data_IF_030735461274
#
_entry.id   IF_030735461274
#
_cell.length_a   1.000
_cell.length_b   1.000
_cell.length_c   1.000
_cell.angle_alpha   90.00
_cell.angle_beta   90.00
_cell.angle_gamma   90.00
#
_symmetry.space_group_name_H-M   'P 1'
#
loop_
_entity.id
_entity.type
_entity.pdbx_description
1 polymer ?
#
# COMPACT_ATOMS: atom_id res chain seq x y z
N UNK A 1 -21.06 1.48 -1.60
CA UNK A 1 -20.37 1.55 -2.91
C UNK A 1 -20.37 -0.33 -3.48
N UNK A 2 -21.26 -0.69 -4.21
CA UNK A 2 -21.60 -2.37 -4.23
C UNK A 2 -20.04 -2.93 -4.65
N UNK A 3 -19.46 -2.38 -5.42
CA UNK A 3 -18.13 -2.44 -6.24
C UNK A 3 -17.17 -3.15 -4.73
N UNK A 4 -17.36 -2.88 -3.49
CA UNK A 4 -16.18 -2.57 -2.29
C UNK A 4 -16.83 -3.71 -1.94
N UNK A 5 -18.20 -3.87 -1.59
CA UNK A 5 -18.67 -4.94 -0.66
C UNK A 5 -18.55 -6.37 -1.26
N UNK A 6 -18.97 -6.11 -2.91
CA UNK A 6 -18.68 -7.79 -4.40
C UNK A 6 -16.85 -7.81 -3.72
N UNK A 7 -15.78 -7.17 -2.80
CA UNK A 7 -14.38 -7.75 -3.04
C UNK A 7 -14.53 -9.21 -2.44
N UNK A 8 -14.19 -10.14 -3.05
CA UNK A 8 -13.91 -10.85 -2.29
C UNK A 8 -12.87 -11.07 -0.98
N UNK A 9 -12.30 -12.02 0.14
CA UNK A 9 -11.81 -11.56 1.31
C UNK A 9 -10.10 -11.98 0.69
N UNK A 10 -9.83 -12.35 -0.38
CA UNK A 10 -8.77 -12.90 -0.46
C UNK A 10 -7.99 -11.52 -1.49
N UNK A 11 -8.77 -10.73 -1.73
CA UNK A 11 -8.17 -9.35 -1.90
C UNK A 11 -7.85 -8.12 -1.84
N UNK A 12 -6.71 -7.76 -0.98
CA UNK A 12 -5.95 -6.43 -0.87
C UNK A 12 -5.76 -5.48 -1.98
N UNK A 13 -6.67 -4.40 -1.74
CA UNK A 13 -6.61 -2.94 -2.77
C UNK A 13 -5.82 -2.05 -2.39
N UNK A 14 -4.92 -1.53 -3.27
CA UNK A 14 -4.42 0.55 -3.26
C UNK A 14 -4.99 0.86 -3.97
N UNK A 15 -5.73 1.83 -3.27
CA UNK A 15 -6.78 2.72 -4.33
C UNK A 15 -6.77 4.20 -3.49
N UNK A 16 -6.73 5.29 -4.74
CA UNK A 16 -7.67 6.62 -4.37
C UNK A 16 -8.55 6.58 -3.10
N UNK A 17 -9.48 6.23 -3.46
CA UNK A 17 -11.15 5.90 -2.74
C UNK A 17 -10.70 4.86 -1.44
N UNK A 18 -9.19 4.58 -1.05
CA UNK A 18 -9.58 4.32 0.47
C UNK A 18 -7.75 4.70 0.89
N UNK A 19 -8.27 6.28 1.53
CA UNK A 19 -7.30 7.02 1.96
C UNK A 19 -6.64 6.66 3.18
N UNK A 20 -5.67 6.86 3.63
CA UNK A 20 -5.51 6.99 5.27
C UNK A 20 -5.83 7.91 6.13
N UNK A 21 -6.06 7.40 7.33
CA UNK A 21 -6.38 8.18 8.25
C UNK A 21 -5.41 9.20 9.08
N UNK A 22 -5.97 10.90 8.69
CA UNK A 22 -4.66 12.37 8.60
C UNK A 22 -4.14 12.16 9.73
N UNK A 23 -4.64 11.79 10.84
CA UNK A 23 -4.60 12.03 12.56
C UNK A 23 -3.94 11.41 12.54
N UNK A 24 -3.48 10.06 11.73
CA UNK A 24 -2.36 9.16 12.22
C UNK A 24 -0.97 8.93 11.78
N UNK A 25 0.03 8.59 11.97
CA UNK A 25 1.11 8.32 11.44
C UNK A 25 1.15 7.47 10.53
N UNK A 26 1.85 7.03 9.19
CA UNK A 26 2.30 6.16 8.79
C UNK A 26 2.13 4.45 9.07
N UNK A 27 3.02 4.50 10.38
CA UNK A 27 3.23 3.55 11.19
C UNK A 27 1.79 3.14 11.62
N UNK A 28 1.08 3.85 12.26
CA UNK A 28 -0.03 3.56 13.03
C UNK A 28 -1.64 3.51 11.80
N UNK A 29 -1.66 4.16 10.68
CA UNK A 29 -2.06 3.68 9.90
C UNK A 29 -1.78 1.97 9.64
N UNK A 30 -1.03 1.80 9.27
CA UNK A 30 -0.48 0.47 8.87
C UNK A 30 -0.78 -0.28 10.40
N UNK A 31 -0.57 -0.13 11.63
CA UNK A 31 -0.69 -1.25 12.86
C UNK A 31 -2.18 -1.31 12.98
N UNK A 32 -2.68 -0.37 12.70
CA UNK A 32 -4.15 -0.74 12.48
C UNK A 32 -5.10 -1.96 12.23
N UNK A 33 -4.12 -2.33 11.16
CA UNK A 33 -4.55 -3.51 10.80
C UNK A 33 -4.94 -4.99 11.43
N UNK A 34 -3.11 -5.32 11.64
CA UNK A 34 -3.33 -6.44 12.76
C UNK A 34 -3.47 -5.94 14.20
N UNK A 35 -4.03 -4.89 14.72
CA UNK A 35 -4.85 -4.78 15.86
C UNK A 35 -6.12 -5.26 15.99
N UNK A 36 -6.76 -4.22 15.12
CA UNK A 36 -8.39 -4.79 14.95
C UNK A 36 -8.33 -6.05 14.14
N UNK A 37 -7.78 -6.44 13.13
CA UNK A 37 -8.23 -7.54 12.33
C UNK A 37 -7.61 -8.81 13.02
N UNK A 38 -6.49 -9.10 13.31
CA UNK A 38 -6.34 -10.30 14.23
C UNK A 38 -5.94 -10.17 15.56
N UNK A 39 -6.34 -9.08 16.36
CA UNK A 39 -6.63 -8.52 17.46
C UNK A 39 -5.09 -8.99 18.21
N UNK A 40 -4.17 -8.75 17.64
CA UNK A 40 -2.88 -8.35 18.33
C UNK A 40 -2.32 -7.44 18.98
N UNK A 41 -1.92 -7.80 19.98
CA UNK A 41 -1.79 -6.24 20.92
C UNK A 41 -0.79 -4.95 20.22
N UNK A 42 -1.01 -4.00 21.00
CA UNK A 42 -0.37 -2.58 19.92
C UNK A 42 0.74 -2.84 19.98
N UNK A 43 1.65 -3.46 20.70
CA UNK A 43 3.19 -3.49 20.43
C UNK A 43 3.24 -4.22 19.34
N UNK A 44 2.85 -5.71 19.43
CA UNK A 44 3.13 -6.61 17.80
C UNK A 44 2.68 -5.84 16.59
N UNK A 45 1.29 -5.36 17.00
CA UNK A 45 1.02 -4.09 15.59
C UNK A 45 2.03 -3.55 14.77
N UNK A 46 2.44 -2.43 16.31
CA UNK A 46 3.15 -1.86 15.85
C UNK A 46 4.71 -2.34 15.31
N UNK A 47 5.24 -3.23 15.95
CA UNK A 47 6.43 -4.13 15.26
C UNK A 47 5.96 -4.84 13.37
N UNK A 48 4.91 -5.22 13.49
CA UNK A 48 4.21 -5.45 12.29
C UNK A 48 4.76 -4.32 11.32
N UNK A 49 3.81 -3.55 11.55
CA UNK A 49 3.80 -2.49 10.20
C UNK A 49 5.15 -2.12 10.68
N UNK A 50 6.18 -1.34 11.29
CA UNK A 50 7.34 -1.33 10.93
C UNK A 50 8.52 -2.38 10.28
N UNK A 51 8.42 -3.24 10.65
CA UNK A 51 9.13 -4.61 9.93
C UNK A 51 8.57 -4.32 8.16
N UNK A 52 7.15 -3.72 8.01
CA UNK A 52 6.28 -3.89 6.67
C UNK A 52 6.99 -2.84 5.89
N UNK A 53 7.38 -1.33 6.61
CA UNK A 53 8.08 -0.87 5.87
C UNK A 53 9.41 -0.65 5.64
N UNK A 54 10.27 -1.63 6.73
CA UNK A 54 11.27 -2.36 6.53
C UNK A 54 11.99 -2.99 5.20
N UNK A 55 10.91 -3.46 5.04
CA UNK A 55 10.73 -4.66 4.00
C UNK A 55 10.67 -3.97 3.16
N UNK A 56 9.82 -2.65 2.48
CA UNK A 56 9.54 -2.12 1.64
C UNK A 56 10.81 -0.60 1.10
N UNK A 57 11.67 -0.63 2.08
CA UNK A 57 12.71 0.62 1.68
C UNK A 57 12.49 1.81 2.11
N UNK A 58 11.57 1.99 3.02
CA UNK A 58 11.00 3.31 3.58
C UNK A 58 10.48 3.12 5.14
N UNK A 59 11.61 2.68 5.80
CA UNK A 59 11.28 2.61 7.21
C UNK A 59 11.19 4.26 8.10
N UNK A 60 12.28 5.16 7.42
CA UNK A 60 12.13 6.40 7.58
C UNK A 60 10.66 7.28 7.12
N UNK A 61 9.54 6.75 6.80
CA UNK A 61 8.30 7.47 6.88
C UNK A 61 7.73 7.22 7.79
N UNK A 62 7.71 6.49 8.54
CA UNK A 62 6.66 5.98 9.93
C UNK A 62 6.86 6.61 10.56
N UNK A 63 7.14 7.93 10.83
CA UNK A 63 6.14 9.30 11.85
C UNK A 63 5.49 10.11 11.26
N UNK A 64 5.41 9.56 9.67
CA UNK A 64 5.23 11.00 9.33
C UNK A 64 3.82 10.73 9.01
N UNK A 65 2.75 11.57 9.26
CA UNK A 65 1.44 12.32 9.26
C UNK A 65 1.01 12.64 7.68
N UNK A 66 -0.42 12.03 7.14
CA UNK A 66 -0.73 12.50 5.96
C UNK A 66 -0.45 13.89 5.36
N UNK A 67 -0.43 15.13 5.80
CA UNK A 67 0.06 16.02 5.31
C UNK A 67 1.57 16.04 5.07
N UNK A 68 2.15 15.73 6.06
CA UNK A 68 3.96 15.85 5.50
C UNK A 68 4.19 14.74 4.48
N UNK A 69 3.11 13.90 3.77
CA UNK A 69 3.71 13.08 3.24
C UNK A 69 3.65 13.34 1.46
N UNK A 70 5.07 13.18 0.98
CA UNK A 70 4.76 13.13 -0.50
C UNK A 70 3.91 11.99 -1.04
N UNK A 71 3.46 12.37 -2.52
CA UNK A 71 2.44 11.39 -3.12
C UNK A 71 2.76 9.95 -2.75
N UNK A 72 4.35 9.61 -3.11
CA UNK A 72 5.00 8.34 -3.29
C UNK A 72 4.79 7.78 -2.05
N UNK A 73 5.05 8.40 -0.73
CA UNK A 73 4.93 8.09 0.66
C UNK A 73 3.97 7.70 0.87
N UNK A 74 2.77 8.55 0.65
CA UNK A 74 1.33 8.08 1.22
C UNK A 74 1.09 6.97 0.56
N UNK A 75 1.35 6.86 -0.81
CA UNK A 75 1.49 5.30 -1.45
C UNK A 75 1.80 4.15 -1.19
N UNK A 76 3.15 4.33 -0.75
CA UNK A 76 4.09 3.29 0.00
C UNK A 76 3.37 3.02 1.65
N UNK A 77 2.44 3.81 2.10
CA UNK A 77 1.85 3.36 3.43
C UNK A 77 0.31 2.87 2.87
N UNK A 78 0.14 3.42 2.25
CA UNK A 78 -1.30 2.44 1.71
C UNK A 78 -0.99 1.10 1.06
N UNK A 79 0.10 1.03 0.78
CA UNK A 79 0.85 -0.59 -0.13
C UNK A 79 0.78 -1.30 1.06
N UNK A 80 2.23 -0.61 1.91
CA UNK A 80 2.31 -1.55 3.40
C UNK A 80 0.65 -2.08 3.67
N UNK A 81 -0.34 -0.93 4.68
CA UNK A 81 -1.47 -1.09 5.18
C UNK A 81 -1.93 -2.76 4.28
N UNK A 82 -2.06 -2.59 2.83
CA UNK A 82 -2.78 -3.45 2.06
C UNK A 82 -1.89 -5.26 2.73
N UNK A 83 -0.54 -4.97 2.08
CA UNK A 83 0.06 -6.27 2.48
C UNK A 83 0.42 -6.61 3.42
N UNK A 84 0.04 -6.13 4.94
CA UNK A 84 -0.11 -6.54 5.61
C UNK A 84 -1.74 -7.39 6.74
N UNK A 85 -1.97 -7.42 5.12
CA UNK A 85 -3.63 -8.35 4.99
C UNK A 85 -2.74 -9.51 4.94
N UNK A 86 -2.32 -10.05 4.26
CA UNK A 86 -1.66 -10.96 3.61
C UNK A 86 -2.67 -11.63 2.94
N UNK A 87 -3.42 -10.71 2.04
CA UNK A 87 -3.95 -11.81 1.23
C UNK A 87 -3.20 -11.88 -0.05
N UNK A 88 -3.97 -13.35 -0.24
CA UNK A 88 -3.26 -13.80 -1.64
C UNK A 88 -3.43 -13.16 -2.91
N UNK A 89 -4.12 -12.18 -3.29
CA UNK A 89 -3.98 -10.85 -4.38
C UNK A 89 -3.90 -9.93 -3.55
N UNK A 90 -2.92 -8.89 -4.57
CA UNK A 90 -2.86 -7.66 -4.03
C UNK A 90 -3.32 -6.99 -5.66
N UNK A 91 -4.20 -5.83 -5.49
CA UNK A 91 -4.90 -4.85 -6.94
C UNK A 91 -4.04 -3.44 -6.22
N UNK A 92 -3.46 -3.25 -7.23
CA UNK A 92 -3.55 -1.49 -6.88
C UNK A 92 -4.01 -0.97 -8.82
N UNK A 93 -4.87 0.15 -7.95
CA UNK A 93 -6.07 0.41 -9.24
C UNK A 93 -5.99 1.65 -9.51
N UNK A 94 -5.41 1.77 -10.59
CA UNK A 94 -4.99 3.24 -11.36
C UNK A 94 -4.36 3.92 -10.55
N UNK A 95 -2.62 3.27 -10.48
CA UNK A 95 -1.35 4.34 -10.07
C UNK A 95 -1.48 5.75 -10.08
N UNK A 96 -1.60 6.11 -11.55
CA UNK A 96 -1.27 7.63 -11.48
C UNK A 96 -2.38 8.17 -10.98
N UNK A 97 -3.06 8.08 -10.43
CA UNK A 97 -3.88 8.76 -9.90
C UNK A 97 -3.62 9.23 -8.27
N UNK A 98 -2.39 8.07 -7.58
CA UNK A 98 -1.76 8.28 -6.50
C UNK A 98 -0.54 8.39 -6.67
N UNK A 99 0.47 8.51 -7.65
CA UNK A 99 1.71 8.77 -7.94
C UNK A 99 1.83 9.26 -9.21
N UNK A 100 1.80 10.29 -8.99
CA UNK A 100 1.79 11.66 -9.78
C UNK A 100 2.91 12.36 -9.82
N UNK A 101 4.18 11.73 -8.64
CA UNK A 101 5.53 12.80 -8.43
C UNK A 101 6.79 11.56 -8.98
N UNK A 102 6.28 10.26 -9.46
CA UNK A 102 7.25 9.39 -9.63
C UNK A 102 6.79 8.59 -10.76
N UNK A 103 7.50 8.11 -11.69
CA UNK A 103 7.84 7.48 -12.70
C UNK A 103 6.62 5.88 -12.64
N UNK A 104 5.83 5.94 -12.00
CA UNK A 104 4.84 4.85 -10.88
C UNK A 104 5.21 3.59 -11.29
N UNK A 105 5.21 2.78 -12.95
CA UNK A 105 5.59 1.36 -13.04
C UNK A 105 6.68 1.08 -12.64
N UNK A 106 7.77 2.29 -12.72
CA UNK A 106 8.95 1.82 -12.53
C UNK A 106 9.06 1.40 -10.67
N UNK A 107 8.44 2.39 -9.96
CA UNK A 107 8.29 2.93 -8.53
C UNK A 107 7.39 1.43 -8.26
N UNK A 108 6.69 1.08 -8.56
CA UNK A 108 6.15 -0.15 -8.13
C UNK A 108 6.89 -1.63 -8.29
N UNK A 109 7.62 -1.43 -9.63
CA UNK A 109 8.56 -2.29 -9.90
C UNK A 109 9.73 -3.05 -8.87
N UNK A 110 9.98 -1.46 -8.09
CA UNK A 110 11.35 -1.24 -7.14
C UNK A 110 10.54 -2.33 -5.83
N UNK A 111 9.13 -1.95 -5.54
CA UNK A 111 8.61 -2.08 -4.48
C UNK A 111 8.68 -3.06 -4.25
N UNK A 112 7.97 -4.01 -5.35
CA UNK A 112 7.71 -5.45 -5.46
C UNK A 112 9.19 -6.23 -5.33
N UNK A 113 9.90 -6.14 -5.92
CA UNK A 113 11.49 -6.60 -5.78
C UNK A 113 12.15 -6.83 -4.22
N UNK A 114 11.67 -5.19 -3.56
CA UNK A 114 12.45 -5.31 -2.36
C UNK A 114 11.40 -6.31 -1.66
N UNK A 115 10.17 -6.37 -1.79
CA UNK A 115 9.00 -7.50 -0.90
C UNK A 115 9.81 -9.11 -1.49
N UNK A 116 10.46 -8.86 -2.29
CA UNK A 116 10.16 -10.53 -2.90
C UNK A 116 8.99 -10.77 -3.41
N UNK A 117 7.94 -10.19 -3.51
CA UNK A 117 7.09 -10.85 -4.47
C UNK A 117 6.28 -10.28 -5.41
N UNK A 118 7.31 -9.85 -6.40
CA UNK A 118 7.10 -9.53 -7.88
C UNK A 118 6.43 -11.07 -8.55
N UNK A 119 5.20 -10.21 -9.58
CA UNK A 119 4.61 -11.36 -10.14
C UNK A 119 3.60 -11.56 -9.46
N UNK A 120 2.89 -11.30 -7.83
CA UNK A 120 1.92 -11.35 -7.25
C UNK A 120 0.68 -10.14 -7.58
N UNK A 121 1.52 -8.89 -7.69
CA UNK A 121 0.36 -8.09 -7.50
C UNK A 121 -0.21 -7.71 -8.96
N UNK A 122 -1.72 -7.24 -9.19
CA UNK A 122 -1.94 -7.17 -10.06
C UNK A 122 -2.65 -5.46 -10.26
N UNK A 123 -2.05 -5.23 -11.21
CA UNK A 123 -2.24 -3.17 -11.73
C UNK A 123 -3.75 -3.28 -12.57
N UNK A 124 -4.48 -2.55 -12.13
CA UNK A 124 -5.38 -2.02 -12.91
C UNK A 124 -5.36 -0.66 -13.50
N UNK A 125 -4.80 -0.04 -15.06
CA UNK A 125 -5.35 1.14 -15.21
C UNK A 125 -5.61 1.17 -16.51
N UNK A 126 -5.84 2.63 -17.30
CA UNK A 126 -6.70 2.81 -18.23
C UNK A 126 -5.75 2.27 -19.18
N UNK A 127 -6.41 1.84 -20.53
CA UNK A 127 -5.62 0.98 -21.22
C UNK A 127 -4.91 1.99 -22.26
N UNK A 128 -4.55 3.56 -21.97
CA UNK A 128 -4.14 4.40 -22.48
C UNK A 128 -2.99 4.91 -22.07
N UNK A 129 -2.66 3.90 -20.75
CA UNK A 129 -1.24 4.02 -20.30
C UNK A 129 -0.72 2.36 -20.17
N UNK A 130 -1.02 1.79 -21.03
CA UNK A 130 -0.39 0.66 -21.47
C UNK A 130 1.17 0.70 -21.91
N UNK A 131 1.69 1.94 -22.47
CA UNK A 131 2.89 1.98 -23.09
C UNK A 131 3.79 2.38 -21.85
N UNK A 132 3.09 2.51 -20.75
CA UNK A 132 3.60 3.25 -19.87
C UNK A 132 4.79 1.61 -19.27
N UNK A 133 4.03 0.92 -19.37
CA UNK A 133 4.48 -0.68 -18.65
C UNK A 133 5.50 -1.14 -19.65
N UNK A 134 5.72 -0.83 -20.59
CA UNK A 134 6.30 -1.40 -21.88
C UNK A 134 8.10 -0.89 -21.45
N UNK A 135 8.53 -2.00 -21.70
CA UNK A 135 10.05 -2.24 -21.34
C UNK A 135 11.10 -1.10 -22.51
#
# INVERSE_FOLDING_TARGET
MAAVAALPDDVARVALDLPLRANLSALDNIALIPLYQRHFSADESALQAQTMLEQLGHADIAPLRDPDMTPAQRFVTKLARALILKRPRLVIDRPGAMLYDVPYPLFIRQLAAQTGMAGTWEIYDFSWNRPLYSE
#
